data_IF_058582445256
#
_entry.id   IF_058582445256
#
_cell.length_a   1.000
_cell.length_b   1.000
_cell.length_c   1.000
_cell.angle_alpha   90.00
_cell.angle_beta   90.00
_cell.angle_gamma   90.00
#
_symmetry.space_group_name_H-M   'P 1'
#
loop_
_entity.id
_entity.type
_entity.pdbx_description
1 polymer ?
#
# COMPACT_ATOMS: atom_id res chain seq x y z
N UNK A 1 26.75 7.44 -5.89
CA UNK A 1 26.51 8.73 -5.31
C UNK A 1 25.84 9.64 -6.51
N UNK A 2 24.24 10.25 -6.74
CA UNK A 2 24.47 11.04 -7.49
C UNK A 2 24.84 12.17 -7.24
N UNK A 3 25.33 13.11 -8.27
CA UNK A 3 26.81 14.08 -8.65
C UNK A 3 26.13 15.40 -7.97
N UNK A 4 25.00 15.56 -8.26
CA UNK A 4 23.76 16.46 -7.74
C UNK A 4 23.16 16.63 -6.68
N UNK A 5 22.50 16.01 -6.08
CA UNK A 5 21.81 14.93 -5.27
C UNK A 5 22.37 15.29 -3.59
N UNK A 6 23.38 14.44 -3.84
CA UNK A 6 24.17 13.55 -3.38
C UNK A 6 23.45 12.48 -2.04
N UNK A 7 22.47 12.14 -3.27
CA UNK A 7 22.19 10.53 -2.33
C UNK A 7 22.66 9.84 -3.37
N UNK A 8 22.17 8.42 -2.98
CA UNK A 8 22.62 7.42 -3.37
C UNK A 8 21.41 7.16 -4.64
N UNK A 9 22.32 6.55 -5.81
CA UNK A 9 21.44 7.05 -7.18
C UNK A 9 21.57 5.28 -7.47
N UNK A 10 20.31 5.05 -7.39
CA UNK A 10 19.32 3.74 -7.23
C UNK A 10 19.38 3.54 -8.81
N UNK A 11 19.01 4.03 -9.73
CA UNK A 11 18.93 3.97 -11.01
C UNK A 11 20.67 3.21 -11.46
N UNK A 12 21.29 4.28 -11.07
CA UNK A 12 22.77 4.24 -11.84
C UNK A 12 23.24 3.13 -11.05
N UNK A 13 23.20 2.27 -9.63
CA UNK A 13 23.29 1.41 -9.03
C UNK A 13 23.06 0.31 -9.86
N UNK A 14 21.48 0.19 -9.69
CA UNK A 14 21.06 -1.13 -10.75
C UNK A 14 21.57 -1.29 -12.17
N UNK A 15 21.61 -0.56 -12.70
CA UNK A 15 22.34 -0.44 -14.14
C UNK A 15 23.81 -0.97 -13.83
N UNK A 16 24.85 -1.01 -13.16
CA UNK A 16 25.84 -1.44 -12.62
C UNK A 16 26.00 -2.75 -12.48
N UNK A 17 24.71 -2.99 -12.00
CA UNK A 17 24.69 -4.39 -11.43
C UNK A 17 24.88 -5.89 -13.03
N UNK A 18 24.13 -5.07 -13.94
CA UNK A 18 23.91 -5.62 -14.79
C UNK A 18 25.05 -7.09 -15.09
N UNK A 19 26.17 -6.34 -15.16
CA UNK A 19 27.06 -7.64 -15.54
C UNK A 19 27.68 -7.92 -14.43
N UNK A 20 27.18 -8.35 -13.16
CA UNK A 20 27.59 -9.00 -12.11
C UNK A 20 26.45 -9.84 -11.79
N UNK A 21 25.46 -9.80 -12.18
CA UNK A 21 24.09 -10.43 -11.74
C UNK A 21 23.78 -11.65 -12.91
N UNK A 22 22.59 -12.49 -12.50
CA UNK A 22 22.01 -13.27 -13.49
C UNK A 22 20.21 -12.22 -14.22
N UNK A 23 20.59 -12.81 -15.51
CA UNK A 23 20.43 -11.77 -16.47
C UNK A 23 18.28 -12.11 -15.86
N UNK A 24 18.04 -12.87 -14.91
CA UNK A 24 16.40 -12.61 -14.32
C UNK A 24 16.73 -12.06 -12.79
N UNK A 25 17.34 -11.68 -12.76
CA UNK A 25 17.58 -11.32 -11.16
C UNK A 25 17.84 -9.52 -11.44
N UNK A 26 18.29 -9.15 -12.80
CA UNK A 26 18.74 -8.01 -13.01
C UNK A 26 17.41 -7.42 -13.74
N UNK A 27 16.32 -8.35 -14.54
CA UNK A 27 15.30 -7.86 -14.88
C UNK A 27 14.52 -7.48 -13.39
N UNK A 28 14.37 -8.98 -12.46
CA UNK A 28 13.57 -8.19 -11.38
C UNK A 28 13.80 -6.52 -10.78
N UNK A 29 15.08 -6.68 -10.64
CA UNK A 29 15.66 -5.13 -10.23
C UNK A 29 15.40 -4.01 -10.98
N UNK A 30 14.94 -4.37 -12.50
CA UNK A 30 15.17 -3.67 -13.39
C UNK A 30 13.28 -2.97 -13.04
N UNK A 31 12.46 -3.95 -13.06
CA UNK A 31 10.89 -4.06 -13.28
C UNK A 31 10.60 -3.37 -11.46
N UNK A 32 11.06 -3.53 -10.81
CA UNK A 32 11.13 -3.11 -9.26
C UNK A 32 11.20 -1.71 -9.07
N UNK A 33 12.44 -1.09 -10.02
CA UNK A 33 12.89 0.18 -10.06
C UNK A 33 12.02 1.16 -11.46
N UNK A 34 11.28 0.62 -12.39
CA UNK A 34 10.44 1.07 -13.32
C UNK A 34 11.62 1.40 -14.51
N UNK A 35 12.89 0.75 -14.79
CA UNK A 35 13.84 1.04 -15.98
C UNK A 35 13.24 -0.17 -17.03
N UNK A 36 12.76 0.71 -17.47
CA UNK A 36 12.01 0.42 -19.35
C UNK A 36 12.91 -0.44 -20.35
N UNK A 37 13.71 0.98 -20.69
CA UNK A 37 15.02 0.13 -21.74
C UNK A 37 15.59 -1.23 -20.92
N UNK A 38 15.80 -0.85 -20.06
CA UNK A 38 16.89 -2.38 -19.99
C UNK A 38 15.66 -3.31 -19.62
N UNK A 39 14.55 -3.52 -19.01
CA UNK A 39 14.13 -4.34 -18.91
C UNK A 39 13.11 -5.15 -20.26
N UNK A 40 13.10 -4.10 -21.10
CA UNK A 40 12.93 -4.45 -22.71
C UNK A 40 13.68 -5.39 -23.30
N UNK A 41 15.27 -4.99 -23.16
CA UNK A 41 16.38 -5.39 -23.99
C UNK A 41 16.57 -6.84 -23.22
N UNK A 42 16.44 -6.99 -21.67
CA UNK A 42 16.73 -8.30 -21.13
C UNK A 42 16.01 -9.48 -21.42
N UNK A 43 14.38 -8.80 -21.50
CA UNK A 43 13.54 -9.85 -21.87
C UNK A 43 13.56 -10.58 -22.63
N UNK A 44 14.14 -10.42 -24.21
CA UNK A 44 14.53 -10.59 -25.44
C UNK A 44 15.22 -11.99 -25.01
N UNK A 45 15.96 -12.15 -23.89
CA UNK A 45 17.19 -13.05 -23.85
C UNK A 45 16.80 -14.19 -22.80
N UNK A 46 15.49 -13.76 -21.93
CA UNK A 46 14.90 -15.00 -20.46
C UNK A 46 14.01 -15.89 -21.46
N UNK A 47 14.54 -17.02 -20.86
CA UNK A 47 14.55 -18.63 -21.14
C UNK A 47 12.62 -18.41 -20.45
N UNK A 48 11.89 -19.62 -21.36
CA UNK A 48 10.21 -19.66 -20.48
C UNK A 48 10.36 -19.83 -19.19
N UNK A 49 11.47 -20.69 -18.36
CA UNK A 49 11.48 -21.02 -17.07
C UNK A 49 12.08 -19.48 -16.82
N UNK A 50 12.77 -18.68 -16.48
CA UNK A 50 12.97 -17.69 -16.20
C UNK A 50 12.15 -17.00 -16.03
N UNK A 51 11.13 -16.65 -16.91
CA UNK A 51 9.96 -15.70 -17.13
C UNK A 51 8.96 -16.40 -16.17
N UNK A 52 8.44 -17.93 -16.53
CA UNK A 52 7.44 -18.59 -15.30
C UNK A 52 7.98 -18.19 -13.84
N UNK A 53 9.35 -18.31 -13.63
CA UNK A 53 9.68 -17.93 -11.91
C UNK A 53 9.49 -16.51 -11.88
N UNK A 54 10.03 -15.75 -12.70
CA UNK A 54 9.56 -14.01 -12.58
C UNK A 54 8.31 -13.90 -12.28
N UNK A 55 7.34 -14.54 -12.86
CA UNK A 55 5.66 -13.99 -12.83
C UNK A 55 5.55 -14.52 -11.19
N UNK A 56 5.97 -15.71 -10.79
CA UNK A 56 5.41 -16.15 -9.82
C UNK A 56 5.78 -15.44 -7.94
N UNK A 57 7.15 -15.06 -8.24
CA UNK A 57 7.67 -14.07 -6.75
C UNK A 57 7.59 -13.14 -6.83
N UNK A 58 6.90 -12.27 -7.72
CA UNK A 58 7.33 -10.29 -7.93
C UNK A 58 6.53 -9.81 -8.48
N UNK A 59 5.58 -9.04 -8.23
CA UNK A 59 4.10 -8.20 -9.12
C UNK A 59 4.57 -6.91 -9.60
N UNK A 60 5.88 -6.49 -9.38
CA UNK A 60 6.69 -5.98 -10.42
C UNK A 60 7.02 -6.64 -11.97
N UNK A 61 7.58 -7.77 -11.34
CA UNK A 61 7.87 -8.55 -12.60
C UNK A 61 6.75 -8.82 -13.44
N UNK A 62 6.00 -9.87 -12.81
CA UNK A 62 3.99 -9.83 -13.28
C UNK A 62 4.21 -8.65 -14.26
N UNK A 63 3.84 -7.33 -13.48
CA UNK A 63 3.08 -6.29 -14.39
C UNK A 63 4.56 -5.88 -15.36
N UNK A 64 5.55 -6.04 -15.41
CA UNK A 64 6.49 -5.59 -16.55
C UNK A 64 6.40 -7.11 -17.49
N UNK A 65 6.35 -7.94 -17.45
CA UNK A 65 6.44 -9.19 -18.40
C UNK A 65 4.97 -8.84 -19.26
N UNK A 66 3.96 -9.17 -18.60
CA UNK A 66 2.34 -8.59 -19.13
C UNK A 66 2.80 -7.47 -20.21
N UNK A 67 3.35 -6.46 -19.78
CA UNK A 67 3.39 -5.40 -20.82
C UNK A 67 4.25 -5.91 -21.54
N UNK A 68 5.07 -6.28 -21.71
CA UNK A 68 6.14 -7.21 -22.57
C UNK A 68 5.65 -8.32 -23.44
N UNK A 69 4.46 -9.42 -23.03
CA UNK A 69 4.14 -10.03 -23.68
C UNK A 69 3.19 -9.51 -24.78
N UNK A 70 3.10 -10.16 -25.83
CA UNK A 70 2.13 -10.01 -27.08
C UNK A 70 1.13 -10.35 -27.28
N UNK A 71 0.92 -11.34 -26.19
CA UNK A 71 -0.42 -11.96 -25.80
C UNK A 71 -1.87 -10.63 -24.72
N UNK A 72 -2.55 -10.64 -25.64
CA UNK A 72 -3.34 -9.81 -24.75
C UNK A 72 -4.53 -11.09 -23.57
N UNK A 73 -3.57 -11.43 -23.04
CA UNK A 73 -4.22 -12.37 -21.89
C UNK A 73 -4.46 -11.02 -20.76
N UNK A 74 -6.25 -11.17 -21.01
CA UNK A 74 -7.01 -10.49 -19.80
C UNK A 74 -5.96 -10.53 -18.47
N UNK A 75 -6.67 -9.91 -17.63
CA UNK A 75 -6.77 -10.00 -16.14
C UNK A 75 -5.68 -9.47 -15.35
N UNK A 76 -6.09 -9.35 -14.10
CA UNK A 76 -5.58 -9.30 -12.78
C UNK A 76 -4.25 -7.85 -12.39
N UNK A 77 -4.65 -6.92 -13.47
CA UNK A 77 -3.69 -5.42 -12.94
C UNK A 77 -4.26 -5.16 -11.65
N UNK A 78 -5.34 -5.26 -11.15
CA UNK A 78 -5.96 -4.81 -9.71
C UNK A 78 -5.06 -6.06 -8.52
N UNK A 79 -4.93 -6.92 -8.73
CA UNK A 79 -4.47 -8.05 -8.18
C UNK A 79 -2.79 -7.50 -7.88
N UNK A 80 -1.99 -7.03 -9.17
CA UNK A 80 -0.84 -7.08 -9.32
C UNK A 80 -0.48 -5.52 -8.75
N UNK A 81 -1.21 -4.12 -8.51
CA UNK A 81 -1.44 -3.36 -8.04
C UNK A 81 -1.89 -3.34 -6.22
N UNK A 82 -2.97 -4.39 -5.99
CA UNK A 82 -2.25 -4.48 -4.35
C UNK A 82 -1.04 -5.08 -3.93
N UNK A 83 -0.71 -6.04 -4.73
CA UNK A 83 0.75 -6.77 -4.51
C UNK A 83 2.21 -5.65 -4.52
N UNK A 84 1.88 -4.76 -5.27
CA UNK A 84 2.77 -3.32 -5.88
C UNK A 84 2.59 -2.31 -4.46
N UNK A 85 1.82 -2.09 -4.43
CA UNK A 85 1.53 -1.59 -3.19
C UNK A 85 1.39 -1.96 -1.69
N UNK A 86 1.60 -3.44 -1.18
CA UNK A 86 2.34 -3.98 0.10
C UNK A 86 3.55 -4.28 -0.35
N UNK A 87 4.45 -3.87 -1.69
CA UNK A 87 5.44 -4.54 -1.35
C UNK A 87 6.52 -3.05 -1.78
N UNK A 88 5.63 -1.63 -1.56
CA UNK A 88 6.67 -0.99 -1.52
C UNK A 88 6.73 0.07 -3.14
N UNK A 89 6.07 -1.15 -3.95
CA UNK A 89 6.87 -0.44 -5.57
C UNK A 89 6.17 0.29 -6.50
N UNK A 90 6.26 1.67 -6.54
CA UNK A 90 5.65 2.57 -7.10
C UNK A 90 5.04 2.84 -8.19
N UNK A 91 6.64 2.36 -9.10
CA UNK A 91 6.11 2.77 -10.80
C UNK A 91 5.78 1.41 -11.35
N UNK A 92 5.68 0.22 -10.82
CA UNK A 92 4.68 -0.80 -11.10
C UNK A 92 3.32 -0.81 -10.69
N UNK A 93 3.11 0.16 -9.44
CA UNK A 93 1.99 0.10 -9.13
C UNK A 93 1.07 1.57 -10.01
N UNK A 94 1.45 2.55 -9.88
CA UNK A 94 1.29 3.59 -11.22
C UNK A 94 0.94 2.92 -12.49
N UNK A 95 1.68 1.87 -13.23
CA UNK A 95 1.57 1.09 -14.66
C UNK A 95 0.11 0.12 -14.25
N UNK A 96 0.00 -0.55 -13.35
CA UNK A 96 -0.96 -1.34 -13.34
C UNK A 96 -2.45 -0.60 -12.84
N UNK A 97 -2.30 0.80 -12.29
CA UNK A 97 -3.95 0.92 -12.39
C UNK A 97 -3.84 1.80 -13.46
N UNK A 98 -2.94 2.25 -14.55
CA UNK A 98 -3.29 2.95 -16.10
C UNK A 98 -3.83 2.04 -16.97
N UNK A 99 -3.49 1.03 -16.74
CA UNK A 99 -4.28 -0.37 -17.32
C UNK A 99 -5.67 -0.91 -17.08
N UNK A 100 -5.73 -0.41 -15.81
CA UNK A 100 -7.83 -0.91 -15.42
C UNK A 100 -8.08 0.58 -16.30
N UNK A 101 -9.16 -0.79 -17.07
CA UNK A 101 -10.39 0.63 -17.52
C UNK A 101 -11.18 1.26 -16.61
N UNK A 102 -11.37 0.07 -16.05
CA UNK A 102 -13.04 0.73 -15.07
C UNK A 102 -12.22 0.70 -13.53
N UNK A 103 -11.69 1.60 -12.54
CA UNK A 103 -11.53 1.24 -11.61
C UNK A 103 -12.77 0.90 -10.97
N UNK A 104 -12.61 0.12 -9.89
CA UNK A 104 -13.48 0.07 -8.88
C UNK A 104 -12.86 0.91 -7.69
N UNK A 105 -14.12 1.93 -7.19
CA UNK A 105 -13.69 2.77 -6.29
C UNK A 105 -13.21 2.50 -4.94
N UNK A 106 -13.35 1.57 -4.90
CA UNK A 106 -12.58 0.33 -3.66
C UNK A 106 -10.84 0.08 -3.54
N UNK A 107 -10.51 -0.32 -5.26
CA UNK A 107 -9.34 -0.32 -5.22
C UNK A 107 -7.74 0.58 -5.09
N UNK A 108 -8.43 1.86 -5.45
CA UNK A 108 -7.16 2.85 -4.47
C UNK A 108 -7.01 3.23 -3.02
N UNK A 109 -8.44 3.17 -2.49
CA UNK A 109 -7.80 3.08 -0.95
C UNK A 109 -7.83 1.71 -0.37
N UNK A 110 -7.71 0.32 -1.29
CA UNK A 110 -7.05 -0.69 -1.01
C UNK A 110 -5.82 -0.76 -0.95
N UNK A 111 -4.91 -0.18 -1.71
CA UNK A 111 -4.05 -0.33 -2.14
C UNK A 111 -3.46 0.97 -1.33
N UNK A 112 -3.82 2.12 -0.88
CA UNK A 112 -3.11 2.53 0.42
C UNK A 112 -3.29 1.98 1.99
N UNK A 113 -4.11 1.29 1.87
CA UNK A 113 -4.46 0.81 3.34
C UNK A 113 -3.51 -0.32 3.26
N UNK A 114 -3.08 -1.25 2.44
CA UNK A 114 -2.00 -2.37 2.11
C UNK A 114 -0.90 -1.80 2.08
N UNK A 115 -0.34 -0.83 2.00
CA UNK A 115 0.47 -0.01 2.20
C UNK A 115 0.73 0.44 3.78
N UNK A 116 -0.20 1.06 4.12
CA UNK A 116 0.12 1.45 5.43
C UNK A 116 0.11 -0.12 6.24
N UNK A 117 -0.14 -0.73 5.71
CA UNK A 117 -0.29 -2.34 6.93
C UNK A 117 1.59 -2.79 6.73
N UNK A 118 1.84 -2.10 5.81
CA UNK A 118 3.50 -2.97 5.08
C UNK A 118 4.25 -1.82 5.46
N UNK A 119 4.26 -0.57 5.84
CA UNK A 119 4.89 0.59 6.41
C UNK A 119 5.57 1.14 5.02
N UNK A 120 4.48 0.81 3.56
CA UNK A 120 5.15 1.72 2.58
C UNK A 120 4.29 2.97 2.33
N UNK A 121 4.78 3.89 3.73
CA UNK A 121 3.79 5.16 3.54
C UNK A 121 4.49 6.03 2.46
N UNK A 122 5.60 5.56 1.79
CA UNK A 122 5.60 6.78 0.08
C UNK A 122 4.89 6.44 -0.67
N UNK A 123 4.46 5.11 -0.97
CA UNK A 123 3.00 4.67 -1.65
C UNK A 123 1.73 5.38 -0.99
N UNK A 124 1.64 5.15 -0.16
CA UNK A 124 0.22 5.61 0.86
C UNK A 124 0.22 6.94 0.60
N UNK A 125 1.06 8.12 0.78
CA UNK A 125 1.11 9.25 0.82
C UNK A 125 0.71 9.43 -1.09
N UNK A 126 1.43 8.81 -2.34
CA UNK A 126 1.36 9.06 -3.35
C UNK A 126 0.23 9.27 -3.85
N UNK A 127 -1.07 7.85 -3.63
CA UNK A 127 -2.16 7.58 -4.14
C UNK A 127 -2.79 8.85 -3.65
N UNK A 128 -3.74 9.92 -3.66
CA UNK A 128 -4.69 10.63 -3.69
C UNK A 128 -6.73 9.67 -3.62
N UNK A 129 -7.18 9.83 -2.08
CA UNK A 129 -8.67 8.98 -1.96
C UNK A 129 -8.65 10.15 -0.87
N UNK A 130 -10.03 9.76 -1.08
CA UNK A 130 -10.78 11.08 0.04
C UNK A 130 -12.22 10.02 0.74
N UNK A 131 -12.58 8.63 -0.12
CA UNK A 131 -13.56 7.83 0.69
C UNK A 131 -12.80 6.08 1.20
N UNK A 132 -12.62 5.90 2.00
CA UNK A 132 -12.14 4.60 2.75
C UNK A 132 -12.63 3.55 3.45
N UNK A 133 -14.03 3.74 3.84
CA UNK A 133 -15.26 3.32 4.52
C UNK A 133 -15.18 1.96 3.85
N UNK A 134 -15.78 2.05 2.22
CA UNK A 134 -15.79 0.86 1.50
C UNK A 134 -14.97 -0.02 1.21
N UNK A 135 -13.46 0.08 1.43
CA UNK A 135 -12.26 -0.36 1.55
C UNK A 135 -12.07 -0.96 2.84
N UNK A 136 -12.48 -0.71 4.15
CA UNK A 136 -11.98 -1.24 5.30
C UNK A 136 -12.48 -2.56 5.51
N UNK A 137 -13.58 -3.22 4.90
CA UNK A 137 -13.72 -4.61 5.09
C UNK A 137 -13.23 -5.60 3.91
N UNK A 138 -12.24 -4.60 3.22
CA UNK A 138 -11.03 -5.70 2.61
C UNK A 138 -9.81 -6.28 3.48
N UNK A 139 -9.69 -5.54 4.43
CA UNK A 139 -8.46 -5.71 5.08
C UNK A 139 -9.06 -5.92 6.99
N UNK A 140 -9.81 -5.39 7.45
CA UNK A 140 -10.85 -6.10 8.33
C UNK A 140 -12.18 -6.78 7.88
N UNK A 141 -12.14 -8.46 7.34
CA UNK A 141 -13.21 -8.71 7.12
C UNK A 141 -14.48 -9.11 8.09
N UNK A 142 -13.70 -9.88 9.34
CA UNK A 142 -14.20 -9.51 10.74
C UNK A 142 -14.61 -8.62 11.51
N UNK A 143 -14.43 -7.33 11.11
CA UNK A 143 -14.54 -5.61 11.86
C UNK A 143 -13.43 -5.68 13.22
N UNK A 144 -12.32 -6.61 13.06
CA UNK A 144 -10.98 -6.68 14.16
C UNK A 144 -10.24 -5.85 13.86
N UNK A 145 -9.82 -4.66 14.51
CA UNK A 145 -9.10 -3.92 14.07
C UNK A 145 -7.40 -4.23 14.82
N UNK A 146 -6.43 -4.44 14.27
CA UNK A 146 -4.95 -4.70 15.33
C UNK A 146 -4.94 -3.31 15.40
N UNK A 147 -4.03 -3.06 17.00
CA UNK A 147 -3.79 -2.27 17.23
C UNK A 147 -2.95 -1.61 16.61
N UNK A 148 -1.72 -2.36 15.88
CA UNK A 148 -0.72 -1.68 15.42
C UNK A 148 -1.20 -1.32 14.51
N UNK A 149 -2.10 -1.68 13.21
CA UNK A 149 -2.40 -0.65 12.48
C UNK A 149 -3.04 0.68 12.65
N UNK A 150 -3.72 0.40 13.92
CA UNK A 150 -4.32 1.76 14.43
C UNK A 150 -3.14 2.81 14.80
N UNK A 151 -2.25 1.91 15.45
CA UNK A 151 -0.97 3.07 16.16
C UNK A 151 -0.64 3.72 14.59
N UNK A 152 0.16 3.07 13.70
CA UNK A 152 0.62 3.22 12.11
C UNK A 152 -0.54 4.52 11.61
N UNK A 153 -1.52 4.93 11.82
CA UNK A 153 -2.26 6.02 11.44
C UNK A 153 -2.17 7.08 12.09
N UNK A 154 -1.44 6.93 13.20
CA UNK A 154 -1.06 8.13 14.26
C UNK A 154 0.15 8.48 14.66
N UNK A 155 1.21 7.51 14.26
CA UNK A 155 2.42 7.62 14.83
C UNK A 155 3.02 7.86 13.27
N UNK A 156 4.64 8.47 13.38
CA UNK A 156 4.62 10.03 13.67
C UNK A 156 4.07 10.64 12.19
N UNK A 157 2.95 11.58 12.22
CA UNK A 157 2.29 12.52 11.33
C UNK A 157 3.22 12.92 10.42
N UNK A 158 4.32 12.85 10.45
CA UNK A 158 4.93 13.25 9.40
C UNK A 158 5.43 12.31 8.14
N UNK A 159 5.22 10.94 8.63
CA UNK A 159 5.35 9.89 7.62
C UNK A 159 4.10 9.77 6.45
N UNK A 160 2.38 10.19 6.79
CA UNK A 160 1.75 9.52 6.81
C UNK A 160 0.74 10.95 6.96
N UNK A 161 0.47 11.14 5.63
CA UNK A 161 0.16 12.40 5.61
C UNK A 161 -1.88 12.56 6.03
N UNK A 162 -2.27 11.22 5.63
CA UNK A 162 -3.85 10.88 5.50
C UNK A 162 -4.19 10.29 6.64
N UNK A 163 -3.12 9.99 7.43
CA UNK A 163 -3.26 9.32 9.05
C UNK A 163 -4.58 9.56 9.64
N UNK A 164 -5.27 10.72 9.93
CA UNK A 164 -5.97 10.88 11.09
C UNK A 164 -7.51 10.71 10.29
N UNK A 165 -6.89 11.31 9.13
CA UNK A 165 -8.63 11.37 8.25
C UNK A 165 -8.73 9.56 7.79
N UNK A 166 -7.92 8.87 7.89
CA UNK A 166 -8.60 7.32 7.77
C UNK A 166 -8.74 6.72 9.21
N UNK A 167 -7.80 7.03 10.41
CA UNK A 167 -8.42 6.60 11.99
C UNK A 167 -9.70 6.76 12.23
N UNK A 168 -10.12 8.47 11.64
CA UNK A 168 -11.55 8.78 12.06
C UNK A 168 -12.53 7.70 11.24
N UNK A 169 -12.22 8.05 10.26
CA UNK A 169 -13.16 7.09 9.24
C UNK A 169 -13.25 5.76 9.52
N UNK A 170 -12.22 5.17 10.11
CA UNK A 170 -11.99 3.98 10.89
C UNK A 170 -13.05 3.74 11.73
N UNK A 171 -12.84 4.64 12.91
CA UNK A 171 -13.70 4.48 13.98
C UNK A 171 -15.23 5.35 13.53
N UNK A 172 -15.47 6.18 12.95
CA UNK A 172 -16.64 6.49 12.39
C UNK A 172 -17.91 4.59 11.88
N UNK A 173 -16.67 3.95 11.06
CA UNK A 173 -17.06 3.00 10.48
C UNK A 173 -17.21 1.85 11.42
N UNK A 174 -16.77 1.46 12.66
CA UNK A 174 -16.38 0.41 13.34
C UNK A 174 -17.97 0.43 14.19
N UNK A 175 -18.37 -0.44 14.76
CA UNK A 175 -19.46 -0.43 15.74
C UNK A 175 -18.64 0.14 17.07
N UNK A 176 -19.38 0.12 17.78
CA UNK A 176 -19.12 0.78 19.47
C UNK A 176 -18.37 0.37 19.88
N UNK A 177 -18.55 -1.23 20.34
CA UNK A 177 -18.28 -1.95 21.43
C UNK A 177 -16.71 -2.32 20.76
N UNK A 178 -16.31 -2.38 19.35
CA UNK A 178 -15.02 -2.92 18.46
C UNK A 178 -14.20 -1.58 18.91
N UNK A 179 -14.79 -0.45 18.65
CA UNK A 179 -14.03 0.84 19.03
C UNK A 179 -13.69 0.49 20.42
N UNK A 180 -14.58 0.29 21.67
CA UNK A 180 -13.61 0.23 22.98
C UNK A 180 -12.86 -1.45 22.70
N UNK A 181 -12.90 -2.02 22.16
CA UNK A 181 -12.19 -3.10 22.48
C UNK A 181 -10.70 -2.91 21.79
N UNK A 182 -10.93 -1.97 20.84
CA UNK A 182 -9.41 -1.69 19.83
C UNK A 182 -8.78 -0.84 21.25
N UNK A 183 -9.64 0.52 21.80
CA UNK A 183 -9.15 1.29 23.12
C UNK A 183 -8.61 0.42 24.34
N UNK A 184 -9.20 -0.91 24.57
CA UNK A 184 -8.71 -1.62 25.86
C UNK A 184 -7.30 -2.00 25.33
N UNK A 185 -7.19 -2.71 23.58
CA UNK A 185 -5.84 -2.89 22.86
C UNK A 185 -5.00 -2.22 23.35
N UNK A 186 -4.98 -1.09 22.50
CA UNK A 186 -3.85 0.03 22.86
C UNK A 186 -3.39 0.30 24.21
N UNK A 187 -4.37 0.71 24.89
CA UNK A 187 -4.37 0.87 26.69
C UNK A 187 -3.45 -0.05 26.88
N UNK A 188 -3.36 -1.33 26.83
CA UNK A 188 -2.72 -2.31 27.58
C UNK A 188 -1.34 -3.02 27.01
N UNK A 189 -1.15 -2.25 25.94
CA UNK A 189 -0.13 -2.36 25.06
C UNK A 189 1.01 -1.44 26.06
N UNK A 190 2.07 -1.93 25.88
CA UNK A 190 3.34 -1.23 26.84
C UNK A 190 4.00 -0.62 26.02
N UNK A 191 4.38 -0.87 24.72
CA UNK A 191 4.75 -0.14 23.68
C UNK A 191 4.32 1.15 22.94
N UNK A 192 3.08 0.87 22.92
CA UNK A 192 2.37 2.22 22.31
C UNK A 192 2.72 3.10 23.30
N UNK A 193 2.79 4.47 23.00
CA UNK A 193 3.22 5.81 23.47
C UNK A 193 1.32 6.30 23.71
N UNK A 194 1.10 7.07 25.24
CA UNK A 194 0.63 7.68 26.34
C UNK A 194 -0.25 8.36 24.82
N UNK A 195 0.42 9.31 24.19
CA UNK A 195 0.20 10.10 22.79
C UNK A 195 -1.05 9.48 22.18
N UNK A 196 -0.99 8.23 21.63
CA UNK A 196 -1.80 7.88 20.56
C UNK A 196 -2.97 7.29 21.08
N UNK A 197 -3.04 6.84 22.76
CA UNK A 197 -4.35 6.81 23.62
C UNK A 197 -5.11 8.20 23.50
N UNK A 198 -4.53 9.56 24.34
CA UNK A 198 -4.94 10.54 23.91
C UNK A 198 -5.63 10.86 23.07
N UNK A 199 -4.65 10.80 21.59
CA UNK A 199 -5.34 11.22 20.38
C UNK A 199 -6.79 10.12 19.72
N UNK A 200 -6.54 9.27 20.12
CA UNK A 200 -7.74 8.14 19.99
C UNK A 200 -8.87 8.61 20.93
N UNK A 201 -8.48 8.93 21.80
CA UNK A 201 -10.19 9.41 22.96
C UNK A 201 -10.38 10.94 22.35
N UNK A 202 -9.69 11.57 21.87
CA UNK A 202 -9.85 13.11 20.97
C UNK A 202 -10.98 12.90 20.21
N UNK A 203 -10.53 12.00 18.75
CA UNK A 203 -11.03 11.14 17.33
C UNK A 203 -12.69 10.99 18.02
N UNK A 204 -12.26 9.87 19.38
CA UNK A 204 -13.37 9.24 19.22
C UNK A 204 -14.97 10.23 19.89
N UNK A 205 -14.19 11.06 20.73
CA UNK A 205 -15.25 11.83 21.23
C UNK A 205 -16.18 12.86 20.72
N UNK A 206 -15.86 13.47 19.60
CA UNK A 206 -15.93 14.29 18.22
C UNK A 206 -16.61 13.20 17.31
N UNK A 207 -16.79 12.19 17.47
CA UNK A 207 -17.81 11.37 16.59
C UNK A 207 -18.69 11.13 17.57
N UNK A 208 -18.56 10.40 18.69
CA UNK A 208 -20.06 10.49 19.78
C UNK A 208 -20.70 11.41 19.51
N UNK A 209 -20.12 12.73 19.99
CA UNK A 209 -21.16 13.77 20.01
C UNK A 209 -21.52 14.48 18.80
N UNK A 210 -21.37 13.50 17.31
CA UNK A 210 -21.96 14.06 15.95
C UNK A 210 -22.84 12.64 15.96
N UNK A 211 -22.81 11.51 16.35
CA UNK A 211 -24.09 10.61 16.53
C UNK A 211 -24.89 10.53 17.41
N UNK A 212 -25.09 11.75 17.86
CA UNK A 212 -25.84 11.72 18.81
C UNK A 212 -27.31 11.40 17.83
N UNK A 213 -27.86 10.35 17.65
CA UNK A 213 -29.58 10.07 17.87
C UNK A 213 -30.29 11.20 18.83
N UNK A 214 -31.19 11.37 17.89
CA UNK A 214 -32.22 12.63 19.08
C UNK A 214 -32.55 11.25 20.04
N UNK A 215 -32.23 11.36 21.11
CA UNK A 215 -32.79 10.77 21.86
C UNK A 215 -34.90 11.15 22.18
N UNK A 216 -34.98 10.36 22.16
CA UNK A 216 -35.98 10.16 22.27
C UNK A 216 -36.52 9.74 23.16
N UNK A 217 -36.61 10.61 24.68
CA UNK A 217 -37.26 10.12 25.95
C UNK A 217 -38.70 11.14 26.07
N UNK A 218 -39.69 9.97 25.57
CA UNK A 218 -40.87 10.24 26.16
C UNK A 218 -40.91 9.66 27.54
#
# INVERSE_FOLDING_TARGET
>A
MNRETKKLDLERTVLLLEHHIQPADFFELCACYGLDEPTERVYASLSREQCERLLQHNAACRCRILELSQRSSMLYYDEIALECASSGHLQPLERSLMRINVLDDTLLPKCVLRAIDSNHYHIANHIVCDNFEKAFYSLFPDGHVPAEFFVKLIEPQDALVQGEQIATALLRYLPTLDVQRLRRLIQNEPQIRKSVLIRFDAMYSEIIDTRNYPCDYD
#
